data_IF_982421668607
#
_entry.id   IF_982421668607
#
_cell.length_a   1.000
_cell.length_b   1.000
_cell.length_c   1.000
_cell.angle_alpha   90.00
_cell.angle_beta   90.00
_cell.angle_gamma   90.00
#
_symmetry.space_group_name_H-M   'P 1'
#
loop_
_entity.id
_entity.type
_entity.pdbx_description
1 polymer ?
#
# COMPACT_ATOMS: atom_id res chain seq x y z
N UNK A 1 8.03 -27.36 8.59
CA UNK A 1 9.43 -26.91 8.14
C UNK A 1 8.86 -25.78 7.02
N UNK A 2 8.60 -24.54 7.61
CA UNK A 2 8.95 -22.88 6.30
C UNK A 2 8.43 -21.99 7.23
N UNK A 3 9.24 -21.31 7.98
CA UNK A 3 8.76 -19.90 8.67
C UNK A 3 9.21 -18.88 7.48
N UNK A 4 8.37 -19.03 6.18
CA UNK A 4 8.53 -18.29 5.40
C UNK A 4 8.13 -16.72 6.26
N UNK A 5 9.02 -15.54 6.76
CA UNK A 5 8.26 -14.72 7.02
C UNK A 5 8.42 -13.82 5.53
N UNK A 6 6.87 -13.78 5.30
CA UNK A 6 6.43 -13.49 3.92
C UNK A 6 6.89 -11.78 4.00
N UNK A 7 7.84 -11.42 3.52
CA UNK A 7 8.22 -10.20 3.04
C UNK A 7 7.25 -9.55 1.89
N UNK A 8 6.26 -8.91 2.67
CA UNK A 8 5.25 -8.03 2.56
C UNK A 8 5.94 -7.23 1.92
N UNK A 9 5.80 -6.44 0.56
CA UNK A 9 6.32 -5.28 -0.23
C UNK A 9 5.41 -3.94 0.93
N UNK A 10 6.43 -3.29 0.67
CA UNK A 10 5.95 -1.84 1.56
C UNK A 10 5.67 -0.69 0.55
N UNK A 11 4.87 -0.67 0.27
CA UNK A 11 3.88 -0.21 -0.36
C UNK A 11 3.40 1.41 0.24
N UNK A 12 3.62 1.89 1.43
CA UNK A 12 3.36 2.79 2.34
C UNK A 12 3.73 3.63 1.52
N UNK A 13 2.81 4.97 1.39
CA UNK A 13 3.41 6.15 0.59
C UNK A 13 4.29 6.76 0.81
N UNK A 14 5.07 6.74 -0.13
CA UNK A 14 6.46 7.80 -0.66
C UNK A 14 6.19 8.97 -1.14
N UNK A 15 7.10 10.35 -0.73
CA UNK A 15 6.72 11.31 -1.36
C UNK A 15 6.59 11.13 -2.82
N UNK A 16 5.95 11.22 -4.12
CA UNK A 16 6.05 11.26 -5.03
C UNK A 16 6.52 12.21 -5.88
N UNK A 17 7.31 12.42 -7.02
CA UNK A 17 7.96 13.89 -7.37
C UNK A 17 8.98 14.51 -7.27
N UNK A 18 9.91 13.81 -5.71
CA UNK A 18 11.03 14.13 -5.57
C UNK A 18 12.12 13.69 -7.18
N UNK A 19 11.86 13.25 -8.11
CA UNK A 19 12.41 12.90 -9.37
C UNK A 19 11.59 13.34 -10.79
N UNK A 20 10.29 14.01 -10.40
CA UNK A 20 9.94 13.61 -11.68
C UNK A 20 9.85 15.18 -11.83
N UNK A 21 10.47 16.32 -12.47
CA UNK A 21 10.14 17.45 -12.80
C UNK A 21 9.15 17.42 -14.03
N UNK A 22 8.67 16.64 -14.92
CA UNK A 22 8.02 17.25 -16.01
C UNK A 22 6.64 16.41 -15.56
N UNK A 23 5.87 15.72 -14.87
CA UNK A 23 4.85 15.08 -14.52
C UNK A 23 4.04 16.06 -13.50
N UNK A 24 3.11 16.93 -13.68
CA UNK A 24 2.12 18.26 -12.96
C UNK A 24 1.47 17.17 -11.71
N UNK A 25 1.27 15.52 -12.14
CA UNK A 25 0.49 14.73 -10.98
C UNK A 25 2.11 14.11 -10.37
N UNK A 26 2.38 14.47 -9.38
CA UNK A 26 2.96 13.67 -8.14
C UNK A 26 2.10 12.52 -7.47
N UNK A 27 2.17 11.16 -7.97
CA UNK A 27 1.06 10.06 -7.29
C UNK A 27 2.84 9.15 -7.42
N UNK A 28 2.40 8.51 -6.17
CA UNK A 28 2.62 7.34 -5.25
C UNK A 28 2.51 5.91 -6.06
N UNK A 29 3.38 5.43 -6.95
CA UNK A 29 3.19 4.53 -7.76
C UNK A 29 3.95 3.15 -7.84
N UNK A 30 3.50 2.15 -7.21
CA UNK A 30 4.15 0.69 -6.66
C UNK A 30 4.09 -0.24 -7.90
N UNK A 31 5.49 -0.48 -8.39
CA UNK A 31 4.74 -1.80 -9.96
C UNK A 31 5.09 -3.41 -9.01
N UNK A 32 4.06 -3.59 -9.44
CA UNK A 32 3.72 -5.37 -9.11
C UNK A 32 4.19 -6.10 -10.00
N UNK A 33 4.62 -7.85 -10.17
CA UNK A 33 5.18 -8.63 -10.83
C UNK A 33 3.74 -8.67 -11.58
N UNK A 34 2.53 -9.15 -10.74
CA UNK A 34 1.58 -9.34 -11.69
C UNK A 34 0.30 -8.84 -10.57
N UNK A 35 -1.18 -8.90 -11.09
CA UNK A 35 -2.12 -8.31 -10.50
C UNK A 35 -2.73 -9.07 -9.60
N UNK A 36 -2.29 -10.56 -9.05
CA UNK A 36 -3.22 -10.99 -8.33
C UNK A 36 -2.17 -11.07 -6.89
N UNK A 37 -0.91 -10.69 -6.96
CA UNK A 37 0.33 -10.09 -5.84
C UNK A 37 -0.87 -8.86 -5.22
N UNK A 38 -0.65 -8.28 -6.48
CA UNK A 38 -1.01 -6.40 -6.36
C UNK A 38 -2.38 -6.22 -5.37
N UNK A 39 -2.89 -6.72 -6.14
CA UNK A 39 -4.45 -6.94 -5.27
C UNK A 39 -4.70 -7.41 -4.07
N UNK A 40 -3.78 -8.75 -3.87
CA UNK A 40 -3.98 -9.08 -2.36
C UNK A 40 -3.11 -8.07 -1.18
N UNK A 41 -2.42 -7.75 -1.89
CA UNK A 41 -1.11 -6.36 -1.22
C UNK A 41 -2.25 -5.36 -0.67
N UNK A 42 -3.02 -4.87 -1.87
CA UNK A 42 -3.92 -3.42 -1.29
C UNK A 42 -4.95 -3.90 -0.53
N UNK A 43 -5.74 -5.18 -0.62
CA UNK A 43 -6.69 -5.30 0.08
C UNK A 43 -6.33 -5.28 1.62
N UNK A 44 -5.16 -6.07 1.73
CA UNK A 44 -4.58 -6.45 3.34
C UNK A 44 -4.65 -4.76 3.88
N UNK A 45 -3.57 -3.74 3.01
CA UNK A 45 -3.52 -2.35 3.42
C UNK A 45 -4.98 -1.60 3.69
N UNK A 46 -5.78 -2.05 2.69
CA UNK A 46 -7.40 -1.43 3.37
C UNK A 46 -8.12 -1.71 4.25
N UNK A 47 -8.03 -3.62 4.63
CA UNK A 47 -8.25 -3.98 5.70
C UNK A 47 -7.76 -3.43 7.35
N UNK A 48 -6.04 -3.27 7.01
CA UNK A 48 -6.03 -2.63 8.13
C UNK A 48 -5.94 -1.18 8.30
N UNK A 49 -6.04 -0.63 7.27
CA UNK A 49 -6.51 1.07 7.13
C UNK A 49 -8.09 0.98 7.80
N UNK A 50 -9.13 0.13 7.54
CA UNK A 50 -10.22 0.42 8.25
C UNK A 50 -10.56 -0.31 9.75
N UNK A 51 -9.25 -1.29 10.42
CA UNK A 51 -9.09 -1.54 11.99
C UNK A 51 -8.54 -0.49 12.36
N UNK A 52 -7.68 -0.05 11.90
CA UNK A 52 -6.85 0.65 12.95
C UNK A 52 -8.34 2.35 13.05
N UNK A 53 -8.66 2.47 12.42
CA UNK A 53 -9.84 3.92 12.34
C UNK A 53 -11.41 3.12 13.44
N UNK A 54 -11.56 2.36 13.00
CA UNK A 54 -12.51 1.36 14.39
C UNK A 54 -11.72 1.70 15.14
N UNK A 55 -10.44 1.11 15.56
CA UNK A 55 -9.71 1.10 16.90
C UNK A 55 -9.95 2.67 17.66
N UNK A 56 -9.96 3.66 16.38
CA UNK A 56 -10.11 4.90 17.02
C UNK A 56 -11.18 5.50 16.90
N UNK A 57 -12.13 4.79 16.90
CA UNK A 57 -13.69 5.36 17.22
C UNK A 57 -14.14 6.02 15.83
N UNK A 58 -13.34 5.83 14.80
CA UNK A 58 -13.78 6.78 13.78
C UNK A 58 -13.86 5.90 12.21
N UNK A 59 -14.72 6.36 12.00
CA UNK A 59 -15.93 5.49 10.81
C UNK A 59 -14.32 5.60 9.61
N UNK A 60 -14.25 4.45 8.66
CA UNK A 60 -13.50 4.05 7.54
C UNK A 60 -14.47 3.85 6.83
N UNK A 61 -14.74 4.88 5.54
CA UNK A 61 -16.02 4.54 4.39
C UNK A 61 -17.18 4.79 4.86
#
# INVERSE_FOLDING_TARGET
MKNTLEIKPDISYKSAGKFEETRFEKIHNEIFKNSVEASKIVAQEIADLIRSKQESNENCV
#
